data_IF_465682517107
#
_entry.id   IF_465682517107
#
_cell.length_a   1.000
_cell.length_b   1.000
_cell.length_c   1.000
_cell.angle_alpha   90.00
_cell.angle_beta   90.00
_cell.angle_gamma   90.00
#
_symmetry.space_group_name_H-M   'P 1'
#
loop_
_entity.id
_entity.type
_entity.pdbx_description
1 polymer ?
#
# COMPACT_ATOMS: atom_id res chain seq x y z
N UNK A 1 10.88 0.42 -2.95
CA UNK A 1 10.02 1.57 -3.56
C UNK A 1 10.59 2.31 -4.51
N UNK A 2 12.26 2.51 -4.61
CA UNK A 2 12.91 3.37 -5.53
C UNK A 2 12.16 3.69 -6.56
N UNK A 3 11.53 2.42 -7.15
CA UNK A 3 10.86 2.84 -9.01
C UNK A 3 9.51 3.16 -8.94
N UNK A 4 8.44 2.90 -8.16
CA UNK A 4 7.63 3.82 -7.29
C UNK A 4 7.60 4.72 -7.15
N UNK A 5 8.50 5.47 -7.08
CA UNK A 5 8.53 7.18 -6.79
C UNK A 5 9.39 7.64 -7.76
N UNK A 6 9.34 6.96 -9.47
CA UNK A 6 10.12 7.27 -10.55
C UNK A 6 9.03 8.30 -11.08
N UNK A 7 8.97 9.24 -12.09
CA UNK A 7 8.53 10.18 -12.40
C UNK A 7 7.89 10.07 -14.12
N UNK A 8 8.61 8.41 -13.89
CA UNK A 8 7.68 8.01 -14.94
C UNK A 8 7.05 6.47 -14.84
N UNK A 9 5.74 7.06 -15.35
CA UNK A 9 4.81 5.95 -15.18
C UNK A 9 4.82 4.77 -15.38
N UNK A 10 5.41 4.40 -16.39
CA UNK A 10 6.14 2.88 -16.34
C UNK A 10 7.00 2.17 -15.58
N UNK A 11 7.50 2.86 -14.87
CA UNK A 11 8.50 2.60 -13.89
C UNK A 11 8.14 2.58 -12.54
N UNK A 12 7.05 3.73 -12.39
CA UNK A 12 6.12 3.38 -11.35
C UNK A 12 5.69 1.98 -10.99
N UNK A 13 4.64 1.56 -12.08
CA UNK A 13 3.94 0.42 -12.67
C UNK A 13 5.11 -0.99 -12.16
N UNK A 14 5.79 -0.97 -13.02
CA UNK A 14 7.27 -1.80 -13.09
C UNK A 14 8.02 -2.48 -11.62
N UNK A 15 7.62 -1.08 -10.85
CA UNK A 15 8.24 -1.05 -9.11
C UNK A 15 6.96 -1.88 -8.59
N UNK A 16 6.07 -1.42 -8.63
CA UNK A 16 4.59 -1.80 -8.36
C UNK A 16 4.47 -3.12 -8.44
N UNK A 17 4.47 -3.87 -9.36
CA UNK A 17 4.49 -4.91 -9.74
C UNK A 17 5.68 -6.40 -9.21
N UNK A 18 6.91 -5.72 -8.99
CA UNK A 18 8.06 -6.00 -8.61
C UNK A 18 7.38 -6.56 -7.07
N UNK A 19 6.85 -5.65 -6.57
CA UNK A 19 6.89 -5.82 -5.68
C UNK A 19 5.92 -6.65 -4.89
N UNK A 20 4.41 -6.66 -5.11
CA UNK A 20 3.04 -7.49 -5.56
C UNK A 20 3.52 -8.51 -4.54
N UNK A 21 4.49 -9.45 -5.42
CA UNK A 21 4.40 -11.14 -5.35
C UNK A 21 5.47 -11.41 -3.90
N UNK A 22 6.00 -9.92 -3.45
CA UNK A 22 7.13 -10.11 -2.12
C UNK A 22 6.57 -9.17 -1.41
N UNK A 23 5.45 -9.00 -1.29
CA UNK A 23 4.66 -7.82 -0.37
C UNK A 23 4.70 -8.34 1.65
N UNK A 24 4.11 -9.35 1.15
CA UNK A 24 4.28 -10.31 2.57
C UNK A 24 5.86 -9.71 3.37
N UNK A 25 7.21 -10.28 2.67
CA UNK A 25 8.51 -10.50 3.46
C UNK A 25 8.59 -8.71 3.06
N UNK A 26 8.25 -7.51 2.79
CA UNK A 26 8.52 -6.47 2.84
C UNK A 26 7.42 -5.72 3.42
N UNK A 27 6.53 -6.73 4.48
CA UNK A 27 5.87 -5.87 4.72
C UNK A 27 5.75 -4.48 6.26
N UNK A 28 6.75 -5.10 7.05
CA UNK A 28 7.41 -4.08 8.38
C UNK A 28 8.20 -2.87 7.37
N UNK A 29 8.59 -2.34 6.12
CA UNK A 29 9.34 -1.57 5.08
C UNK A 29 8.19 -1.07 4.72
N UNK A 30 6.98 -1.43 3.57
CA UNK A 30 5.76 -1.42 3.67
C UNK A 30 4.85 -0.50 4.67
N UNK A 31 4.72 -0.89 5.42
CA UNK A 31 4.09 0.28 6.93
C UNK A 31 4.82 1.14 7.16
N UNK A 32 6.13 1.04 7.07
CA UNK A 32 7.05 2.79 7.48
C UNK A 32 6.72 3.98 6.68
N UNK A 33 6.79 3.14 5.41
CA UNK A 33 6.71 3.93 3.57
C UNK A 33 5.74 4.42 3.87
N UNK A 34 4.37 3.79 4.09
CA UNK A 34 3.54 4.23 4.09
C UNK A 34 3.15 5.50 5.25
N UNK A 35 3.44 5.12 6.42
CA UNK A 35 3.51 6.22 7.42
C UNK A 35 3.94 7.53 6.97
N UNK A 36 5.73 7.39 6.53
CA UNK A 36 6.11 8.25 6.12
C UNK A 36 5.81 9.29 5.13
N UNK A 37 5.05 8.54 4.15
CA UNK A 37 4.48 9.16 2.87
C UNK A 37 3.45 10.08 2.85
N UNK A 38 3.53 11.34 2.72
CA UNK A 38 2.24 12.84 2.75
C UNK A 38 2.10 12.96 1.35
N UNK A 39 2.53 13.20 0.58
CA UNK A 39 2.64 14.13 -0.80
C UNK A 39 1.88 13.12 -1.73
N UNK A 40 2.24 12.74 -1.74
CA UNK A 40 1.74 11.45 -3.42
C UNK A 40 0.63 10.74 -2.87
N UNK A 41 -0.19 10.78 -3.32
CA UNK A 41 -1.54 10.41 -3.17
C UNK A 41 -1.60 8.93 -3.89
N UNK A 42 -0.75 9.09 -4.98
CA UNK A 42 -0.76 7.73 -5.67
C UNK A 42 -0.20 6.85 -5.47
N UNK A 43 1.24 7.13 -4.73
CA UNK A 43 2.38 5.89 -3.95
C UNK A 43 1.25 5.70 -2.65
N UNK A 44 1.03 6.69 -1.87
CA UNK A 44 0.09 6.02 -0.76
C UNK A 44 -1.48 5.07 -1.33
N UNK A 45 -1.69 5.06 -2.42
CA UNK A 45 -2.56 3.94 -2.90
C UNK A 45 -1.88 2.63 -3.15
N UNK A 46 -0.53 2.91 -3.57
CA UNK A 46 -0.21 1.54 -4.12
C UNK A 46 0.36 0.88 -2.79
N UNK A 47 0.76 1.85 -1.50
CA UNK A 47 1.51 1.34 -0.65
C UNK A 47 0.40 0.58 0.19
N UNK A 48 -0.76 1.08 0.42
CA UNK A 48 -1.89 0.62 0.98
C UNK A 48 -2.49 -0.91 -0.08
N UNK A 49 -2.37 -0.83 -1.24
CA UNK A 49 -2.76 -2.21 -1.78
C UNK A 49 -1.69 -3.27 -1.54
N UNK A 50 -0.45 -2.48 -1.67
CA UNK A 50 1.00 -3.93 -1.27
C UNK A 50 0.44 -4.83 0.31
N UNK A 51 -0.03 -3.25 1.45
CA UNK A 51 -0.25 -3.83 2.36
C UNK A 51 -1.18 -4.99 2.75
N UNK A 52 -2.49 -4.68 2.09
CA UNK A 52 -3.81 -5.57 2.15
C UNK A 52 -2.97 -6.78 1.20
N UNK A 53 -2.34 -7.05 0.24
CA UNK A 53 -1.84 -7.77 -1.07
C UNK A 53 -0.93 -8.69 0.41
N UNK A 54 -0.10 -8.28 1.27
CA UNK A 54 0.88 -8.84 2.70
C UNK A 54 -0.08 -9.89 2.92
N UNK A 55 -1.72 -9.74 3.31
CA UNK A 55 -2.38 -10.96 3.68
C UNK A 55 -1.97 -11.44 5.00
N UNK A 56 -1.06 -10.06 5.96
CA UNK A 56 -0.72 -10.21 7.41
C UNK A 56 -2.11 -9.74 7.97
N UNK A 57 -1.84 -10.39 8.78
CA UNK A 57 -2.61 -9.29 10.66
C UNK A 57 -1.41 -8.37 10.90
N UNK A 58 -0.56 -8.19 10.67
CA UNK A 58 0.61 -6.99 11.21
C UNK A 58 -0.05 -5.67 9.96
N UNK A 59 -0.67 -5.99 9.51
CA UNK A 59 -1.64 -5.08 8.57
C UNK A 59 -2.53 -3.96 8.76
N UNK A 60 -3.16 -4.88 9.63
CA UNK A 60 -4.73 -4.65 10.33
C UNK A 60 -4.76 -3.40 10.79
N UNK A 61 -3.92 -2.82 11.63
CA UNK A 61 -3.84 -1.71 12.23
C UNK A 61 -3.81 -0.27 10.91
N UNK A 62 -2.96 -0.76 10.08
CA UNK A 62 -3.17 0.83 9.28
C UNK A 62 -4.65 0.66 8.13
N UNK A 63 -4.98 -0.67 8.00
CA UNK A 63 -6.26 -0.73 7.07
C UNK A 63 -7.23 -0.26 7.75
N UNK A 64 -7.74 -1.15 9.16
CA UNK A 64 -8.75 -0.33 9.66
C UNK A 64 -8.81 1.38 9.86
N UNK A 65 -7.16 1.93 10.13
CA UNK A 65 -7.01 3.12 10.47
C UNK A 65 -7.77 4.29 9.03
N UNK A 66 -7.39 3.75 7.76
CA UNK A 66 -7.90 4.38 6.58
C UNK A 66 -9.16 3.75 6.44
N UNK A 67 -10.07 2.98 7.09
CA UNK A 67 -11.73 3.50 7.03
C UNK A 67 -12.06 4.24 7.07
N UNK A 68 -11.46 5.00 7.83
CA UNK A 68 -11.80 6.47 8.41
C UNK A 68 -11.32 7.27 7.38
N UNK A 69 -10.51 7.44 6.72
CA UNK A 69 -9.95 8.48 5.97
C UNK A 69 -10.96 9.29 4.98
N UNK A 70 -10.41 10.57 4.48
CA UNK A 70 -11.34 11.24 3.98
C UNK A 70 -11.50 11.00 2.46
N UNK A 71 -10.66 10.07 2.06
CA UNK A 71 -9.71 9.62 1.16
C UNK A 71 -10.39 8.74 1.05
N UNK A 72 -11.14 8.81 -0.61
CA UNK A 72 -12.08 7.29 -1.15
C UNK A 72 -11.35 6.42 -1.41
N UNK A 73 -10.54 6.86 -2.40
CA UNK A 73 -9.30 6.11 -2.91
C UNK A 73 -8.52 4.91 -1.59
N UNK A 74 -8.27 5.85 -0.32
CA UNK A 74 -7.30 4.76 0.45
C UNK A 74 -8.41 4.31 1.08
N UNK A 75 -9.80 4.83 1.21
CA UNK A 75 -10.85 3.77 2.10
C UNK A 75 -10.95 2.69 1.23
N UNK A 76 -11.16 2.67 -0.31
CA UNK A 76 -11.39 1.61 -0.70
C UNK A 76 -10.38 0.70 -0.80
N UNK A 77 -8.86 0.78 -0.48
CA UNK A 77 -8.13 -0.41 -0.94
C UNK A 77 -7.65 -0.56 0.22
N UNK A 78 -8.17 0.01 1.49
CA UNK A 78 -8.45 -0.33 2.81
C UNK A 78 -9.09 -1.68 2.92
N UNK A 79 -10.66 -1.54 2.25
CA UNK A 79 -11.53 -2.26 2.34
C UNK A 79 -11.37 -3.88 1.42
N UNK A 80 -10.54 -3.36 0.55
CA UNK A 80 -9.73 -4.27 -0.68
C UNK A 80 -9.08 -5.22 0.32
N UNK A 81 -8.12 -4.76 0.75
CA UNK A 81 -7.52 -5.64 2.05
C UNK A 81 -7.64 -6.42 2.52
N UNK A 82 -8.98 -5.69 3.64
CA UNK A 82 -9.16 -6.38 4.56
C UNK A 82 -9.99 -7.66 4.45
N UNK A 83 -10.87 -8.15 2.87
CA UNK A 83 -11.29 -8.52 2.04
C UNK A 83 -10.22 -9.75 2.07
N UNK A 84 -9.20 -9.30 1.59
CA UNK A 84 -7.94 -10.46 1.68
C UNK A 84 -7.85 -11.18 2.83
N UNK A 85 -7.69 -10.90 3.92
CA UNK A 85 -7.71 -11.25 5.86
C UNK A 85 -8.97 -12.34 5.65
N UNK A 86 -9.76 -11.85 5.34
CA UNK A 86 -10.81 -12.95 5.32
C UNK A 86 -11.59 -14.13 4.92
#
# INVERSE_FOLDING_TARGET
MRLMRSHSPQRQEDGFHTLLPAASEHLDELLEEFQAERDDHGLRCWLLELIGEARSNKGLPVLVDQLGSPDEALRGWAEHGLRLLD
#
